data_IF_055118023281
#
_entry.id   IF_055118023281
#
_cell.length_a   1.000
_cell.length_b   1.000
_cell.length_c   1.000
_cell.angle_alpha   90.00
_cell.angle_beta   90.00
_cell.angle_gamma   90.00
#
_symmetry.space_group_name_H-M   'P 1'
#
loop_
_entity.id
_entity.type
_entity.pdbx_description
1 polymer ?
#
# COMPACT_ATOMS: atom_id res chain seq x y z
N UNK A 1 13.54 0.38 -3.55
CA UNK A 1 12.56 1.02 -4.69
C UNK A 1 13.51 2.35 -5.11
N UNK A 2 13.77 3.19 -4.34
CA UNK A 2 14.22 4.66 -4.87
C UNK A 2 15.80 4.23 -5.34
N UNK A 3 16.48 3.75 -4.61
CA UNK A 3 17.89 3.57 -5.37
C UNK A 3 17.71 2.68 -6.89
N UNK A 4 16.69 2.29 -7.00
CA UNK A 4 16.72 1.42 -8.71
C UNK A 4 15.24 2.10 -9.60
N UNK A 5 15.01 3.17 -9.17
CA UNK A 5 13.87 3.70 -9.65
C UNK A 5 12.56 2.74 -10.56
N UNK A 6 12.77 1.35 -9.73
CA UNK A 6 11.45 0.35 -9.78
C UNK A 6 10.93 -0.52 -8.78
N UNK A 7 9.69 -0.93 -8.87
CA UNK A 7 8.99 -1.14 -8.01
C UNK A 7 9.60 -3.06 -7.40
N UNK A 8 9.55 -3.56 -8.79
CA UNK A 8 9.74 -5.35 -8.74
C UNK A 8 11.04 -5.53 -7.82
N UNK A 9 11.86 -4.57 -7.96
CA UNK A 9 13.39 -3.94 -7.42
C UNK A 9 13.18 -3.94 -5.85
N UNK A 10 12.43 -3.24 -6.10
CA UNK A 10 11.75 -3.01 -3.68
C UNK A 10 11.37 -4.38 -3.82
N UNK A 11 10.06 -4.56 -4.40
CA UNK A 11 9.80 -5.86 -3.71
C UNK A 11 10.61 -7.46 -3.47
N UNK A 12 11.36 -7.19 -4.31
CA UNK A 12 12.27 -8.07 -3.92
C UNK A 12 13.58 -7.79 -2.90
N UNK A 13 14.00 -6.50 -2.15
CA UNK A 13 14.65 -5.88 -1.14
C UNK A 13 13.15 -6.32 0.06
N UNK A 14 12.08 -6.17 -0.15
CA UNK A 14 10.92 -6.86 0.90
C UNK A 14 11.49 -8.14 1.07
N UNK A 15 10.80 -8.86 0.46
CA UNK A 15 11.18 -10.47 0.55
C UNK A 15 12.63 -11.01 1.27
N UNK A 16 13.69 -10.11 0.55
CA UNK A 16 14.81 -10.45 1.38
C UNK A 16 14.86 -10.25 2.71
N UNK A 17 14.62 -8.85 2.90
CA UNK A 17 14.17 -8.52 4.15
C UNK A 17 13.41 -9.48 5.04
N UNK A 18 12.21 -10.31 4.99
CA UNK A 18 11.89 -10.69 5.71
C UNK A 18 12.45 -12.44 5.72
N UNK A 19 13.05 -12.82 4.86
CA UNK A 19 14.19 -14.11 4.90
C UNK A 19 14.99 -13.67 5.66
N UNK A 20 15.89 -12.39 5.95
CA UNK A 20 16.82 -11.88 6.89
C UNK A 20 16.14 -11.86 7.99
N UNK A 21 15.26 -11.43 8.50
CA UNK A 21 14.55 -10.95 9.50
C UNK A 21 14.30 -12.36 10.41
N UNK A 22 13.58 -13.38 9.46
CA UNK A 22 13.43 -14.64 9.86
C UNK A 22 14.22 -15.15 10.49
N UNK A 23 15.56 -15.56 9.81
CA UNK A 23 16.89 -16.19 9.81
C UNK A 23 17.78 -15.87 11.08
N UNK A 24 17.48 -13.86 11.33
CA UNK A 24 17.92 -12.94 12.11
C UNK A 24 17.25 -13.21 13.50
N UNK A 25 16.81 -13.80 13.43
CA UNK A 25 15.62 -13.64 15.25
C UNK A 25 15.23 -14.88 15.62
N UNK A 26 14.90 -15.94 14.05
CA UNK A 26 14.26 -16.89 14.64
C UNK A 26 12.67 -16.71 14.51
N UNK A 27 12.33 -15.69 14.22
CA UNK A 27 11.00 -15.92 14.29
C UNK A 27 10.61 -14.45 13.38
N UNK A 28 9.57 -14.06 12.76
CA UNK A 28 9.07 -13.40 12.16
C UNK A 28 7.86 -12.79 12.47
N UNK A 29 6.20 -13.26 12.23
CA UNK A 29 5.20 -12.51 12.14
C UNK A 29 4.13 -13.77 13.14
N UNK A 30 2.93 -13.44 12.77
CA UNK A 30 2.04 -14.45 13.07
C UNK A 30 2.04 -15.56 12.35
N UNK A 31 0.79 -16.48 12.89
CA UNK A 31 0.70 -17.83 12.20
C UNK A 31 0.17 -17.28 10.93
N UNK A 32 0.81 -17.75 9.56
CA UNK A 32 0.91 -17.59 8.27
C UNK A 32 1.17 -15.98 7.35
N UNK A 33 1.43 -15.29 8.13
CA UNK A 33 1.72 -13.68 7.91
C UNK A 33 2.83 -14.27 6.70
N UNK A 34 3.89 -14.73 6.64
CA UNK A 34 4.94 -15.01 5.74
C UNK A 34 4.46 -15.91 4.24
N UNK A 35 3.27 -16.25 4.07
CA UNK A 35 2.91 -16.93 3.21
C UNK A 35 2.99 -16.23 1.71
N UNK A 36 3.33 -14.25 1.69
CA UNK A 36 3.34 -14.19 0.19
C UNK A 36 4.55 -13.58 0.62
N UNK A 37 5.62 -13.74 1.57
CA UNK A 37 6.95 -13.44 1.52
C UNK A 37 7.41 -15.02 1.14
N UNK A 38 7.19 -15.75 1.47
CA UNK A 38 7.95 -17.23 0.82
C UNK A 38 7.83 -17.31 -0.33
N UNK A 39 6.65 -17.22 -0.98
CA UNK A 39 5.92 -17.15 -2.43
C UNK A 39 6.67 -16.05 -3.19
N UNK A 40 7.26 -14.65 -2.62
CA UNK A 40 7.39 -13.37 -3.16
C UNK A 40 8.85 -13.58 -4.29
N UNK A 41 9.80 -14.28 -3.74
CA UNK A 41 10.95 -13.98 -4.28
C UNK A 41 10.71 -14.72 -5.71
N UNK A 42 10.03 -15.66 -5.59
CA UNK A 42 9.77 -16.57 -7.00
C UNK A 42 8.92 -16.14 -7.78
N UNK A 43 7.75 -15.39 -6.95
CA UNK A 43 6.72 -14.82 -7.90
C UNK A 43 7.54 -13.06 -8.40
N UNK A 44 8.13 -12.24 -7.62
CA UNK A 44 8.37 -10.84 -8.10
C UNK A 44 8.84 -10.59 -9.45
N UNK A 45 9.45 -11.93 -10.13
CA UNK A 45 9.80 -11.26 -11.78
C UNK A 45 9.23 -12.45 -12.69
N UNK A 46 8.41 -13.75 -11.90
CA UNK A 46 7.68 -14.77 -12.78
C UNK A 46 6.67 -14.12 -14.23
N UNK A 47 6.65 -14.97 -14.87
CA UNK A 47 5.96 -14.44 -16.15
C UNK A 47 4.54 -15.13 -16.25
N UNK A 48 4.51 -15.83 -15.33
CA UNK A 48 3.25 -17.02 -16.04
C UNK A 48 2.45 -16.53 -14.87
N UNK A 49 0.58 -16.52 -16.12
CA UNK A 49 -0.43 -15.56 -15.78
C UNK A 49 -0.90 -15.16 -14.36
N UNK A 50 -0.73 -16.44 -13.00
CA UNK A 50 -1.59 -15.86 -12.16
C UNK A 50 0.21 -15.59 -10.86
N UNK A 51 1.05 -15.18 -11.74
CA UNK A 51 1.92 -14.93 -11.05
C UNK A 51 2.94 -14.04 -10.80
N UNK A 52 3.06 -13.89 -12.38
CA UNK A 52 3.84 -12.20 -13.23
C UNK A 52 2.90 -11.03 -13.56
N UNK A 53 3.47 -10.16 -12.36
CA UNK A 53 2.91 -8.61 -12.27
C UNK A 53 3.73 -7.62 -11.85
N UNK A 54 3.69 -6.58 -12.70
CA UNK A 54 4.53 -5.32 -12.07
C UNK A 54 3.82 -5.20 -10.82
N UNK A 55 4.77 -4.69 -10.11
CA UNK A 55 4.08 -3.49 -8.53
C UNK A 55 3.07 -2.89 -8.84
N UNK A 56 3.13 -1.60 -9.47
CA UNK A 56 2.26 -0.79 -9.77
C UNK A 56 0.77 -1.64 -10.02
N UNK A 57 0.62 -2.63 -10.65
CA UNK A 57 -0.45 -4.45 -11.26
C UNK A 57 -1.01 -4.41 -10.13
N UNK A 58 -0.03 -4.77 -9.16
CA UNK A 58 -0.51 -5.75 -7.81
C UNK A 58 -1.66 -4.93 -6.86
N UNK A 59 -2.45 -6.16 -6.54
CA UNK A 59 -3.38 -5.53 -5.21
C UNK A 59 -3.64 -6.58 -4.31
N UNK A 60 -5.01 -6.23 -3.50
CA UNK A 60 -5.19 -6.84 -2.56
C UNK A 60 -5.87 -7.97 -3.37
N UNK A 61 -6.16 -8.34 -4.92
CA UNK A 61 -6.70 -9.56 -4.99
C UNK A 61 -5.50 -10.61 -5.82
N UNK A 62 -4.46 -9.86 -5.83
CA UNK A 62 -3.15 -10.68 -6.48
C UNK A 62 -2.95 -11.84 -5.63
N UNK A 63 -3.15 -13.44 -5.88
CA UNK A 63 -3.25 -14.76 -5.37
C UNK A 63 -2.33 -14.40 -3.66
N UNK A 64 -1.51 -14.22 -4.06
CA UNK A 64 -0.66 -14.10 -2.68
C UNK A 64 -0.75 -13.22 -1.98
N UNK A 65 -1.54 -12.29 -2.04
CA UNK A 65 -1.88 -11.22 -1.27
C UNK A 65 -3.34 -10.85 -0.35
N UNK A 66 -4.20 -11.84 -0.51
CA UNK A 66 -5.64 -11.45 -0.25
C UNK A 66 -5.98 -12.26 1.11
N UNK A 67 -4.65 -12.51 1.76
CA UNK A 67 -5.30 -12.96 3.00
C UNK A 67 -4.77 -11.81 4.00
N UNK A 68 -3.30 -11.39 4.30
CA UNK A 68 -2.79 -11.49 5.19
C UNK A 68 -2.58 -10.12 5.55
N UNK A 69 -2.59 -9.54 6.73
CA UNK A 69 -2.68 -8.02 7.28
C UNK A 69 -0.84 -7.99 6.93
N UNK A 70 -0.19 -6.27 7.49
CA UNK A 70 0.77 -5.84 7.78
C UNK A 70 1.62 -6.14 6.17
N UNK A 71 1.44 -5.60 5.07
CA UNK A 71 1.87 -6.02 3.52
C UNK A 71 1.21 -5.08 2.78
N UNK A 72 0.37 -5.19 2.54
CA UNK A 72 -0.60 -4.16 1.13
C UNK A 72 -0.19 -2.50 1.28
N UNK A 73 -0.11 -1.90 2.56
CA UNK A 73 -0.06 -0.58 2.39
C UNK A 73 1.62 -0.11 2.17
N UNK A 74 2.36 -0.98 2.93
CA UNK A 74 3.85 -1.11 2.92
C UNK A 74 4.26 -1.35 1.23
N UNK A 75 3.70 -2.34 0.13
CA UNK A 75 3.40 -2.75 -1.07
C UNK A 75 3.37 -1.28 -2.12
N UNK A 76 2.03 -0.38 -1.54
CA UNK A 76 2.07 0.58 -2.06
C UNK A 76 3.21 1.58 -2.05
N UNK A 77 3.51 2.10 -1.19
CA UNK A 77 4.84 2.59 -0.71
C UNK A 77 6.32 2.08 -1.23
N UNK A 78 6.08 1.24 -1.45
CA UNK A 78 7.69 0.60 -2.10
C UNK A 78 7.19 1.00 -3.56
N UNK A 79 6.29 1.03 -4.28
CA UNK A 79 5.45 1.34 -4.95
C UNK A 79 5.86 3.00 -5.55
N UNK A 80 5.79 3.51 -4.70
CA UNK A 80 5.82 5.04 -4.57
C UNK A 80 7.38 5.26 -4.76
N UNK A 81 8.32 4.94 -3.74
CA UNK A 81 9.26 4.95 -4.00
C UNK A 81 10.25 5.21 -4.73
N UNK A 82 9.67 4.11 -5.93
CA UNK A 82 10.21 4.09 -6.90
C UNK A 82 9.87 5.47 -7.80
N UNK A 83 9.20 5.62 -7.78
CA UNK A 83 8.41 6.87 -8.70
C UNK A 83 8.86 8.26 -7.85
N UNK A 84 8.70 8.33 -6.71
CA UNK A 84 9.47 9.40 -5.94
C UNK A 84 10.77 9.52 -6.17
N UNK A 85 11.66 8.25 -6.00
CA UNK A 85 13.40 8.50 -6.45
C UNK A 85 13.61 8.86 -7.76
N UNK A 86 12.73 8.81 -8.63
CA UNK A 86 12.89 9.40 -10.12
C UNK A 86 11.90 10.89 -10.52
N UNK A 87 10.97 11.26 -9.69
CA UNK A 87 10.35 12.84 -9.64
C UNK A 87 9.47 12.45 -10.45
N UNK A 88 9.05 11.22 -10.75
CA UNK A 88 7.53 10.93 -11.46
C UNK A 88 6.66 11.43 -10.36
N UNK A 89 5.13 12.20 -11.66
CA UNK A 89 4.00 12.62 -11.48
C UNK A 89 2.72 11.87 -10.52
N UNK A 90 3.51 10.61 -11.11
CA UNK A 90 2.28 9.75 -10.73
C UNK A 90 2.87 8.46 -10.70
N UNK A 91 2.48 7.12 -10.53
CA UNK A 91 2.96 5.35 -9.95
C UNK A 91 2.31 5.03 -11.09
N UNK A 92 0.53 4.61 -11.45
CA UNK A 92 0.20 4.01 -12.53
C UNK A 92 -0.85 4.80 -13.05
N UNK A 93 -1.68 5.53 -12.57
CA UNK A 93 -2.78 6.19 -13.62
C UNK A 93 -2.80 7.64 -13.32
N UNK A 94 -2.17 8.69 -13.99
CA UNK A 94 -2.52 10.09 -13.81
C UNK A 94 -3.62 10.50 -13.72
N UNK A 95 -4.95 10.08 -14.85
CA UNK A 95 -6.23 10.28 -14.16
C UNK A 95 -6.48 10.38 -13.06
N UNK A 96 -5.94 9.11 -11.77
CA UNK A 96 -6.12 9.25 -10.81
C UNK A 96 -5.80 10.11 -10.09
N UNK A 97 -4.48 10.33 -9.93
CA UNK A 97 -3.52 11.43 -10.07
C UNK A 97 -4.14 12.80 -9.60
N UNK A 98 -4.31 13.03 -10.88
CA UNK A 98 -5.51 14.43 -10.74
C UNK A 98 -7.02 14.52 -10.13
N UNK A 99 -7.64 13.52 -10.17
CA UNK A 99 -9.05 13.64 -9.71
C UNK A 99 -8.79 13.50 -8.14
N UNK A 100 -7.33 12.97 -7.63
CA UNK A 100 -7.73 13.32 -6.07
C UNK A 100 -6.69 14.79 -5.64
N UNK A 101 -6.06 15.40 -6.50
CA UNK A 101 -5.89 16.87 -6.27
C UNK A 101 -6.68 18.06 -6.57
N UNK A 102 -8.26 17.41 -5.40
CA UNK A 102 -9.24 18.25 -5.20
C UNK A 102 -9.23 18.73 -3.41
N UNK A 103 -9.11 20.18 -3.72
CA UNK A 103 -9.07 20.76 -2.63
C UNK A 103 -10.65 20.69 -1.77
N UNK A 104 -11.97 20.55 -2.59
CA UNK A 104 -13.21 20.20 -2.44
C UNK A 104 -13.85 18.90 -1.35
N UNK A 105 -12.57 18.01 -1.61
CA UNK A 105 -12.91 16.48 -0.72
C UNK A 105 -12.70 17.31 0.28
N UNK A 106 -13.80 15.77 1.53
CA UNK A 106 -13.79 16.18 2.83
C UNK A 106 -12.18 15.25 3.58
N UNK A 107 -11.76 14.84 3.24
CA UNK A 107 -10.69 14.36 3.36
C UNK A 107 -9.64 14.80 2.89
N UNK A 108 -8.33 15.47 3.17
CA UNK A 108 -7.28 16.00 2.74
C UNK A 108 -6.23 14.79 2.39
N UNK A 109 -6.27 14.15 1.32
CA UNK A 109 -5.50 13.05 0.61
C UNK A 109 -3.94 14.47 0.51
N UNK A 110 -3.12 15.15 1.10
CA UNK A 110 -1.91 15.41 0.65
C UNK A 110 -1.31 15.62 1.87
N UNK A 111 -1.97 15.25 3.31
CA UNK A 111 -1.56 15.08 4.44
C UNK A 111 -2.64 14.29 5.53
N UNK A 112 -2.35 12.80 4.79
CA UNK A 112 -3.37 11.76 5.63
C UNK A 112 -3.41 11.52 7.07
N UNK A 113 -1.69 11.43 7.37
CA UNK A 113 -1.27 11.08 9.34
C UNK A 113 -2.21 12.26 9.46
N UNK A 114 -1.72 13.71 9.26
CA UNK A 114 -3.16 14.41 9.82
C UNK A 114 -3.98 14.22 10.04
N UNK A 115 -4.68 14.37 9.12
CA UNK A 115 -6.57 13.59 9.19
C UNK A 115 -6.85 12.81 9.66
N UNK A 116 -5.50 11.55 10.21
CA UNK A 116 -5.97 10.47 10.86
C UNK A 116 -5.80 11.32 12.70
N UNK A 117 -4.75 11.91 12.65
CA UNK A 117 -4.85 12.78 14.00
C UNK A 117 -5.85 13.58 14.57
N UNK A 118 -6.37 14.46 13.30
CA UNK A 118 -7.46 15.23 13.69
C UNK A 118 -9.30 14.22 13.73
N UNK A 119 -8.85 13.10 13.39
CA UNK A 119 -10.47 12.08 13.54
C UNK A 119 -10.34 11.30 15.10
N UNK A 120 -8.88 11.16 15.38
CA UNK A 120 -8.54 10.83 16.75
C UNK A 120 -9.07 11.71 17.90
N UNK A 121 -9.09 12.98 17.53
CA UNK A 121 -9.14 13.92 18.64
C UNK A 121 -10.58 14.58 18.27
N UNK A 122 -11.51 13.51 17.47
CA UNK A 122 -12.86 13.99 16.99
C UNK A 122 -13.30 15.10 16.28
N UNK A 123 -12.02 15.95 16.14
CA UNK A 123 -12.28 17.17 15.13
C UNK A 123 -12.30 17.25 13.79
N UNK A 124 -12.42 15.72 12.88
CA UNK A 124 -12.86 15.50 11.66
C UNK A 124 -14.65 15.41 11.20
N UNK A 125 -14.76 16.19 10.41
CA UNK A 125 -16.51 16.22 10.03
C UNK A 125 -16.54 15.76 9.38
N UNK A 126 -16.88 14.42 8.87
CA UNK A 126 -17.80 13.37 7.97
C UNK A 126 -18.48 14.51 6.91
N UNK A 127 -18.78 13.94 5.71
CA UNK A 127 -20.07 14.23 5.24
C UNK A 127 -20.98 12.81 5.52
N UNK A 128 -22.36 12.89 4.66
CA UNK A 128 -22.94 11.65 4.70
C UNK A 128 -23.99 11.25 6.10
N UNK A 129 -24.07 12.35 6.97
CA UNK A 129 -24.46 11.88 8.52
C UNK A 129 -25.82 12.28 8.30
N UNK A 130 -26.92 11.79 9.00
CA UNK A 130 -28.37 11.66 8.80
C UNK A 130 -29.03 12.05 9.95
N UNK A 131 -28.49 12.86 10.81
CA UNK A 131 -28.72 13.63 11.90
C UNK A 131 -30.32 14.81 11.36
N UNK A 132 -30.20 15.23 9.87
CA UNK A 132 -30.96 16.38 9.36
C UNK A 132 -32.25 15.68 9.44
N UNK A 133 -32.60 14.33 8.91
CA UNK A 133 -33.64 13.24 9.03
C UNK A 133 -34.16 12.34 10.21
N UNK A 134 -33.12 12.52 11.54
CA UNK A 134 -33.44 12.14 12.61
C UNK A 134 -33.83 12.83 13.92
N UNK A 135 -35.29 12.96 14.61
CA UNK A 135 -35.48 12.96 15.59
C UNK A 135 -34.59 13.47 16.62
N UNK A 136 -34.60 14.57 17.11
CA UNK A 136 -34.14 15.13 18.21
C UNK A 136 -34.47 13.83 19.58
N UNK A 137 -32.91 13.84 20.03
CA UNK A 137 -33.18 12.95 21.35
C UNK A 137 -33.48 13.63 22.44
#
# INVERSE_FOLDING_TARGET
SIGTGNSNAGLNGWYLSMLMHKEGWSRLGFFGYDLQDQCGSANSLAMDGDRGLLGELRGPNYPNYAMNVGHQGEYAAIVSGAHYGRGDEFCYSPLVKITFADPSLKFDFADPRREFARGAIREFMPAGERSLIIPAR
#
